data_IF_444548642741
#
_entry.id   IF_444548642741
#
_cell.length_a   1.000
_cell.length_b   1.000
_cell.length_c   1.000
_cell.angle_alpha   90.00
_cell.angle_beta   90.00
_cell.angle_gamma   90.00
#
_symmetry.space_group_name_H-M   'P 1'
#
loop_
_entity.id
_entity.type
_entity.pdbx_description
1 polymer ?
#
# COMPACT_ATOMS: atom_id res chain seq x y z
N UNK A 1 -32.44 33.88 19.28
CA UNK A 1 -31.22 34.80 18.86
C UNK A 1 -29.79 33.79 18.70
N UNK A 2 -29.64 33.37 17.78
CA UNK A 2 -28.46 32.64 16.95
C UNK A 2 -27.47 33.66 17.06
N UNK A 3 -26.57 33.42 17.76
CA UNK A 3 -25.41 34.26 17.91
C UNK A 3 -24.39 34.15 16.13
N UNK A 4 -24.51 35.24 16.00
CA UNK A 4 -23.58 35.52 14.18
C UNK A 4 -21.84 34.60 14.38
N UNK A 5 -21.69 34.59 15.74
CA UNK A 5 -20.45 33.78 16.44
C UNK A 5 -20.62 31.88 16.33
N UNK A 6 -21.77 31.56 16.78
CA UNK A 6 -22.26 30.26 16.18
C UNK A 6 -22.17 29.93 14.64
N UNK A 7 -22.41 30.68 13.93
CA UNK A 7 -22.61 30.40 12.40
C UNK A 7 -21.42 30.08 11.78
N UNK A 8 -20.31 31.49 12.36
CA UNK A 8 -18.86 31.28 11.91
C UNK A 8 -18.00 29.94 12.24
N UNK A 9 -18.66 29.71 13.59
CA UNK A 9 -17.46 28.86 14.46
C UNK A 9 -17.90 27.39 13.30
N UNK A 10 -19.82 27.08 12.61
CA UNK A 10 -19.93 25.64 12.18
C UNK A 10 -19.35 25.95 10.80
N UNK A 11 -19.27 27.28 9.85
CA UNK A 11 -18.50 27.39 8.98
C UNK A 11 -17.20 26.47 8.60
N UNK A 12 -16.85 27.29 9.48
CA UNK A 12 -15.10 26.73 9.95
C UNK A 12 -14.96 25.72 10.06
N UNK A 13 -15.95 24.55 10.39
CA UNK A 13 -15.48 23.28 11.06
C UNK A 13 -16.39 22.43 9.75
N UNK A 14 -17.03 23.26 8.91
CA UNK A 14 -17.64 22.00 7.60
C UNK A 14 -15.94 22.45 6.67
N UNK A 15 -15.86 23.76 6.77
CA UNK A 15 -14.38 23.99 5.34
C UNK A 15 -13.35 22.94 6.34
N UNK A 16 -13.22 22.70 7.20
CA UNK A 16 -11.86 22.03 7.88
C UNK A 16 -12.38 20.24 7.38
N UNK A 17 -13.59 19.82 7.17
CA UNK A 17 -13.61 18.45 7.11
C UNK A 17 -13.55 18.54 5.16
N UNK A 18 -13.80 19.32 4.23
CA UNK A 18 -13.28 19.34 2.88
C UNK A 18 -12.19 19.23 2.52
N UNK A 19 -10.96 19.73 3.78
CA UNK A 19 -9.87 19.45 3.39
C UNK A 19 -8.87 18.56 4.22
N UNK A 20 -9.74 17.14 4.38
CA UNK A 20 -9.21 16.17 4.74
C UNK A 20 -8.72 15.31 3.37
N UNK A 21 -7.22 15.32 3.44
CA UNK A 21 -6.66 13.88 2.15
C UNK A 21 -7.03 13.18 2.06
N UNK A 22 -7.93 12.17 1.58
CA UNK A 22 -8.48 10.68 1.56
C UNK A 22 -7.42 9.87 1.98
N UNK A 23 -7.64 9.16 3.68
CA UNK A 23 -6.84 8.81 4.57
C UNK A 23 -6.45 7.54 3.04
N UNK A 24 -5.06 7.33 3.35
CA UNK A 24 -4.56 6.37 2.86
C UNK A 24 -4.88 4.82 3.33
N UNK A 25 -5.54 3.87 2.48
CA UNK A 25 -5.53 2.29 3.30
C UNK A 25 -4.02 1.94 2.71
N UNK A 26 -3.73 1.79 4.10
CA UNK A 26 -2.41 1.20 4.20
C UNK A 26 -3.21 -0.88 4.79
N UNK A 27 -2.91 -1.31 3.50
CA UNK A 27 -2.73 -2.48 3.74
C UNK A 27 -2.06 -3.29 4.57
N UNK A 28 -2.53 -4.02 5.49
CA UNK A 28 -1.97 -4.60 6.90
C UNK A 28 -0.41 -5.91 6.17
N UNK A 29 0.53 -5.86 6.33
CA UNK A 29 1.75 -6.90 5.92
C UNK A 29 1.51 -8.18 6.51
N UNK A 30 1.10 -9.52 6.07
CA UNK A 30 1.82 -10.86 6.92
C UNK A 30 3.52 -11.34 6.77
N UNK A 31 4.29 -11.28 7.51
CA UNK A 31 5.43 -11.71 7.86
C UNK A 31 5.40 -13.45 7.20
N UNK A 32 6.18 -13.82 6.35
CA UNK A 32 6.27 -15.05 6.14
C UNK A 32 6.84 -15.75 6.74
N UNK A 33 7.51 -15.54 8.23
CA UNK A 33 7.59 -16.50 9.37
C UNK A 33 7.71 -15.75 10.84
N UNK A 34 6.62 -16.11 11.47
CA UNK A 34 6.36 -15.85 12.87
C UNK A 34 7.27 -15.98 14.10
N UNK A 35 7.74 -15.19 14.38
CA UNK A 35 8.86 -14.76 15.71
C UNK A 35 9.92 -14.47 15.27
N UNK A 36 10.32 -14.58 13.51
CA UNK A 36 11.80 -14.32 12.92
C UNK A 36 11.56 -13.18 13.13
N UNK A 37 12.97 -12.57 13.36
CA UNK A 37 13.35 -10.89 13.76
C UNK A 37 14.53 -10.56 11.93
N UNK A 38 13.00 -10.04 11.46
CA UNK A 38 13.52 -9.58 10.19
C UNK A 38 14.60 -8.44 9.73
N UNK A 39 15.45 -8.05 9.72
CA UNK A 39 16.57 -6.71 9.69
C UNK A 39 15.86 -5.30 8.87
N UNK A 40 14.93 -6.00 7.80
CA UNK A 40 13.97 -4.80 7.00
C UNK A 40 12.87 -5.48 7.47
N UNK A 41 12.54 -4.28 8.04
CA UNK A 41 11.16 -4.04 8.91
C UNK A 41 10.25 -3.11 7.93
N UNK A 42 9.10 -3.88 7.74
CA UNK A 42 8.01 -3.54 6.73
C UNK A 42 6.56 -2.89 7.63
N UNK A 43 6.16 -1.61 6.92
CA UNK A 43 5.18 -0.82 8.04
C UNK A 43 3.98 -1.28 7.64
N UNK A 44 3.77 -1.29 6.46
CA UNK A 44 2.83 -0.97 5.00
C UNK A 44 3.02 -1.43 3.45
N UNK A 45 1.88 -1.58 2.95
CA UNK A 45 1.60 -1.45 0.99
C UNK A 45 0.76 -0.34 1.38
N UNK A 46 1.30 0.66 0.04
CA UNK A 46 -0.26 1.29 -0.34
C UNK A 46 -0.12 0.42 -2.02
N UNK A 47 -1.70 0.91 -2.49
CA UNK A 47 -1.68 0.45 -3.92
C UNK A 47 -2.77 1.54 -4.31
N UNK A 48 -2.04 1.44 -5.55
CA UNK A 48 -3.04 2.63 -6.30
C UNK A 48 -3.27 2.40 -7.51
N UNK A 49 -4.58 2.53 -8.51
CA UNK A 49 -5.62 2.24 -7.71
C UNK A 49 -5.86 0.25 -7.05
N UNK A 50 -6.58 0.50 -6.42
CA UNK A 50 -7.30 -0.67 -5.44
C UNK A 50 -8.69 -0.93 -5.61
N UNK A 51 -9.25 -1.66 -6.17
CA UNK A 51 -8.55 -3.08 -6.69
C UNK A 51 -7.81 -2.30 -8.11
N UNK A 52 -6.60 -3.13 -8.48
CA UNK A 52 -6.00 -2.81 -9.91
C UNK A 52 -6.86 -3.10 -11.19
N UNK A 53 -6.77 -2.42 -11.87
CA UNK A 53 -6.99 -1.84 -13.07
C UNK A 53 -6.08 -2.73 -14.39
N UNK A 54 -6.88 -3.61 -14.79
CA UNK A 54 -6.23 -4.42 -15.90
C UNK A 54 -6.06 -3.22 -17.25
N UNK A 55 -4.42 -3.62 -17.95
CA UNK A 55 -4.29 -2.49 -18.83
C UNK A 55 -4.08 -0.86 -18.47
N UNK A 56 -4.10 -0.90 -16.93
CA UNK A 56 -3.85 0.56 -16.73
C UNK A 56 -2.37 0.21 -15.46
N UNK A 57 -1.45 1.12 -15.65
CA UNK A 57 -0.51 1.39 -14.21
C UNK A 57 -0.86 1.26 -13.03
N UNK A 58 -0.22 0.02 -12.24
CA UNK A 58 -0.88 0.08 -10.69
C UNK A 58 0.42 0.87 -10.15
N UNK A 59 0.58 1.22 -8.94
CA UNK A 59 1.34 1.98 -7.74
C UNK A 59 1.36 0.84 -6.80
N UNK A 60 2.63 0.44 -6.08
CA UNK A 60 2.67 -0.19 -5.24
C UNK A 60 3.38 0.29 -4.00
N UNK A 61 3.33 1.50 -3.45
CA UNK A 61 4.04 1.93 -2.01
C UNK A 61 4.28 1.04 -0.96
N UNK A 62 5.51 0.78 -1.08
CA UNK A 62 5.95 -0.10 0.33
C UNK A 62 6.78 0.63 1.14
N UNK A 63 5.81 0.88 2.54
CA UNK A 63 7.07 1.43 3.41
C UNK A 63 7.75 0.53 4.04
N UNK A 64 9.04 0.67 3.71
CA UNK A 64 10.14 -0.10 5.17
C UNK A 64 11.02 0.87 5.82
N UNK A 65 11.72 -0.03 6.56
CA UNK A 65 13.21 0.57 7.20
C UNK A 65 13.78 -0.71 7.97
N UNK A 66 15.41 -0.68 7.42
CA UNK A 66 15.89 -0.96 8.12
C UNK A 66 17.23 -0.05 8.27
N UNK A 67 18.11 -0.86 9.43
CA UNK A 67 19.31 -0.36 9.64
C UNK A 67 20.87 -0.84 8.36
N UNK A 68 20.16 -1.78 7.60
CA UNK A 68 21.36 -2.43 7.08
C UNK A 68 20.99 -2.12 5.65
N UNK A 69 22.06 -1.43 4.98
CA UNK A 69 22.36 -0.23 3.64
C UNK A 69 21.92 -2.10 2.78
N UNK A 70 20.77 -1.65 1.72
CA UNK A 70 20.69 -1.93 0.70
C UNK A 70 21.26 -1.79 -0.82
N UNK A 71 22.05 -2.60 -1.45
CA UNK A 71 22.70 -1.76 -2.14
C UNK A 71 22.26 -1.76 -3.88
N UNK A 72 21.01 -3.57 -3.97
CA UNK A 72 20.80 -3.70 -5.39
C UNK A 72 19.44 -3.94 -5.33
N UNK A 73 18.66 -3.92 -6.24
CA UNK A 73 17.02 -4.49 -6.43
C UNK A 73 17.04 -4.83 -7.76
N UNK A 74 15.88 -5.78 -7.83
CA UNK A 74 15.22 -6.34 -9.17
C UNK A 74 13.79 -5.78 -8.77
N UNK A 75 13.45 -5.40 -10.02
CA UNK A 75 11.75 -4.64 -10.51
C UNK A 75 11.44 -6.10 -11.10
N UNK A 76 10.27 -6.82 -10.89
CA UNK A 76 9.56 -7.62 -11.53
C UNK A 76 8.59 -7.14 -12.27
N UNK A 77 7.87 -7.35 -13.45
CA UNK A 77 7.00 -6.72 -13.87
C UNK A 77 5.71 -7.95 -14.20
N UNK A 78 4.23 -7.51 -13.92
CA UNK A 78 3.39 -8.31 -14.10
C UNK A 78 3.13 -8.69 -15.23
N UNK A 79 2.41 -9.78 -15.96
CA UNK A 79 1.67 -10.39 -17.22
C UNK A 79 1.37 -9.14 -17.58
N UNK A 80 0.44 -8.80 -18.68
CA UNK A 80 -0.07 -7.79 -19.41
C UNK A 80 -1.39 -8.24 -18.98
N UNK A 81 -2.02 -9.33 -18.83
CA UNK A 81 -3.02 -9.95 -19.08
C UNK A 81 -3.16 -10.88 -18.18
N UNK A 82 -3.89 -9.90 -16.74
CA UNK A 82 -4.36 -11.34 -15.77
C UNK A 82 -5.76 -11.24 -15.41
N UNK A 83 -6.09 -12.25 -14.99
CA UNK A 83 -7.44 -12.27 -15.14
C UNK A 83 -8.02 -11.57 -13.18
N UNK A 84 -9.22 -11.39 -13.41
CA UNK A 84 -10.00 -10.93 -12.32
C UNK A 84 -10.07 -11.83 -11.15
N UNK A 85 -9.96 -10.98 -10.02
CA UNK A 85 -9.81 -11.99 -8.74
C UNK A 85 -8.91 -11.31 -7.31
N UNK A 86 -8.61 -12.19 -6.37
CA UNK A 86 -7.90 -11.63 -5.30
C UNK A 86 -6.36 -12.67 -5.53
N UNK A 87 -5.66 -11.93 -5.20
CA UNK A 87 -3.83 -12.54 -5.67
C UNK A 87 -3.29 -11.85 -3.94
N UNK A 88 -2.18 -13.01 -3.92
CA UNK A 88 -1.38 -12.15 -2.64
C UNK A 88 0.16 -12.33 -3.39
N UNK A 89 0.64 -11.40 -2.79
CA UNK A 89 2.16 -11.33 -3.50
C UNK A 89 2.66 -11.28 -2.12
N UNK A 90 3.59 -12.21 -2.27
CA UNK A 90 4.78 -12.19 -1.40
C UNK A 90 6.03 -12.05 -1.62
N UNK A 91 6.59 -11.28 -1.46
CA UNK A 91 7.65 -10.35 -1.57
C UNK A 91 8.88 -10.92 -0.60
N UNK A 92 9.77 -11.08 -0.88
CA UNK A 92 11.50 -11.17 -0.20
C UNK A 92 12.36 -10.42 -0.50
N UNK A 93 12.88 -10.26 0.03
CA UNK A 93 14.26 -9.19 0.51
C UNK A 93 15.16 -9.93 0.93
N UNK A 94 16.32 -10.09 -0.21
CA UNK A 94 17.59 -11.10 -0.32
C UNK A 94 18.84 -10.14 -0.12
N UNK A 95 19.53 -10.07 0.34
CA UNK A 95 20.93 -9.62 1.01
C UNK A 95 22.25 -10.43 -0.49
N UNK A 96 23.36 -9.78 -0.33
CA UNK A 96 24.08 -10.77 -1.06
C UNK A 96 24.66 -11.74 -0.65
N UNK A 97 24.58 -12.23 0.51
CA UNK A 97 25.28 -13.51 0.91
C UNK A 97 23.77 -14.60 1.11
N UNK A 98 22.58 -14.04 -0.37
CA UNK A 98 21.42 -14.80 0.00
C UNK A 98 20.45 -14.99 1.00
N UNK A 99 21.14 -14.01 2.44
CA UNK A 99 20.08 -13.82 3.36
C UNK A 99 18.90 -13.19 3.16
N UNK A 100 17.68 -13.68 3.61
CA UNK A 100 16.60 -13.15 3.84
C UNK A 100 16.75 -12.27 4.87
N UNK A 101 16.79 -11.47 4.55
CA UNK A 101 16.22 -9.66 5.67
C UNK A 101 14.90 -9.38 5.49
N UNK A 102 14.28 -9.66 4.86
CA UNK A 102 13.17 -9.59 5.08
C UNK A 102 11.92 -10.61 4.30
N UNK A 103 10.44 -10.98 4.61
CA UNK A 103 9.74 -11.69 3.89
C UNK A 103 8.28 -11.41 4.46
N UNK A 104 7.75 -10.96 3.42
CA UNK A 104 5.91 -10.52 3.66
C UNK A 104 5.20 -11.27 2.46
N UNK A 105 3.63 -11.03 2.96
CA UNK A 105 3.04 -11.20 1.43
C UNK A 105 2.01 -9.62 2.11
N UNK A 106 1.47 -9.75 1.44
CA UNK A 106 -0.31 -8.41 1.24
C UNK A 106 -1.25 -8.92 0.02
N UNK A 107 -1.87 -8.95 0.15
CA UNK A 107 -3.37 -8.85 -0.66
C UNK A 107 -3.68 -8.12 -1.09
N UNK A 108 -3.87 -8.09 -2.45
CA UNK A 108 -4.57 -7.27 -3.51
C UNK A 108 -5.35 -7.79 -4.46
N UNK A 109 -6.53 -6.59 -4.86
CA UNK A 109 -7.59 -7.64 -5.97
C UNK A 109 -7.19 -6.57 -7.14
N UNK A 110 -7.35 -8.02 -8.35
CA UNK A 110 -7.92 -6.86 -9.74
C UNK A 110 -9.14 -6.92 -10.32
N UNK A 111 -9.49 -5.70 -10.62
CA UNK A 111 -11.00 -5.79 -10.69
C UNK A 111 -11.39 -6.57 -12.52
N UNK A 112 -12.71 -6.11 -12.64
CA UNK A 112 -13.06 -6.53 -13.79
C UNK A 112 -13.06 -5.65 -14.68
N UNK A 113 -12.65 -5.80 -16.00
CA UNK A 113 -12.96 -4.59 -17.35
C UNK A 113 -14.36 -4.68 -17.31
N UNK A 114 -15.35 -3.97 -17.06
CA UNK A 114 -16.44 -3.22 -17.51
C UNK A 114 -16.22 -2.84 -18.77
N UNK A 115 -15.96 -3.81 -19.99
CA UNK A 115 -16.22 -3.15 -21.31
C UNK A 115 -17.18 -2.27 -21.54
N UNK A 116 -16.61 -0.69 -21.09
CA UNK A 116 -17.99 -0.08 -21.65
C UNK A 116 -18.00 0.12 -23.33
#
# INVERSE_FOLDING_TARGET
MASKQSLLVLAAVAACLLLLPAASVATDVDYCSRGKKYPVKVSGVQIVPDPVQPGKPATFKISASTDKIIQKGKLQTLPSFTPPGSYTITMKIVGDDNEELSCISFGFSIGFVASS
#
